data_IF_094508382053
#
_entry.id   IF_094508382053
#
_cell.length_a   1.000
_cell.length_b   1.000
_cell.length_c   1.000
_cell.angle_alpha   90.00
_cell.angle_beta   90.00
_cell.angle_gamma   90.00
#
_symmetry.space_group_name_H-M   'P 1'
#
loop_
_entity.id
_entity.type
_entity.pdbx_description
1 polymer ?
#
# COMPACT_ATOMS: atom_id res chain seq x y z
N UNK A 1 -50.71 52.00 -22.91
CA UNK A 1 -49.82 50.59 -23.17
C UNK A 1 -48.92 50.32 -23.35
N UNK A 2 -48.40 50.65 -22.21
CA UNK A 2 -46.16 50.16 -22.15
C UNK A 2 -46.03 48.93 -22.51
N UNK A 3 -45.22 49.15 -24.17
CA UNK A 3 -44.72 47.81 -23.97
C UNK A 3 -43.50 47.33 -23.18
N UNK A 4 -43.66 46.15 -22.64
CA UNK A 4 -42.59 45.46 -21.71
C UNK A 4 -41.23 45.16 -23.06
N UNK A 5 -40.05 45.58 -22.92
CA UNK A 5 -38.85 45.75 -23.19
C UNK A 5 -38.38 44.14 -23.21
N UNK A 6 -38.32 43.55 -24.52
CA UNK A 6 -37.35 42.32 -24.94
C UNK A 6 -36.89 40.97 -24.05
N UNK A 7 -35.72 42.09 -23.36
CA UNK A 7 -35.04 41.41 -22.30
C UNK A 7 -35.70 40.66 -21.11
N UNK A 8 -36.87 41.42 -21.04
CA UNK A 8 -37.61 40.99 -19.88
C UNK A 8 -38.52 39.79 -20.15
N UNK A 9 -39.41 39.87 -21.55
CA UNK A 9 -39.82 38.75 -21.76
C UNK A 9 -38.79 37.03 -22.39
N UNK A 10 -37.64 37.45 -22.64
CA UNK A 10 -36.77 36.74 -22.89
C UNK A 10 -36.33 35.86 -21.33
N UNK A 11 -36.51 37.00 -20.49
CA UNK A 11 -35.93 36.10 -19.04
C UNK A 11 -37.31 35.69 -18.53
N UNK A 12 -38.13 35.71 -18.84
CA UNK A 12 -39.75 35.09 -18.60
C UNK A 12 -39.97 34.04 -19.02
N UNK A 13 -39.41 33.88 -20.18
CA UNK A 13 -39.11 32.70 -21.40
C UNK A 13 -38.56 31.57 -20.81
N UNK A 14 -37.40 31.91 -19.62
CA UNK A 14 -36.38 30.71 -19.13
C UNK A 14 -37.07 30.25 -18.53
N UNK A 15 -37.79 30.61 -17.57
CA UNK A 15 -38.39 30.07 -16.11
C UNK A 15 -39.79 28.97 -16.34
N UNK A 16 -38.96 27.94 -16.11
CA UNK A 16 -39.94 26.66 -16.64
C UNK A 16 -41.01 27.04 -15.34
N UNK A 17 -42.19 26.03 -15.14
CA UNK A 17 -43.29 25.99 -14.32
C UNK A 17 -42.52 25.83 -13.13
N UNK A 18 -42.80 26.56 -11.77
CA UNK A 18 -42.30 25.84 -10.22
C UNK A 18 -43.22 24.44 -10.71
N UNK A 19 -42.28 23.32 -10.62
CA UNK A 19 -43.38 21.44 -9.70
C UNK A 19 -44.10 21.97 -9.12
N UNK A 20 -45.11 21.44 -9.06
CA UNK A 20 -46.01 21.30 -7.94
C UNK A 20 -45.63 19.78 -7.70
N UNK A 21 -45.49 20.33 -5.99
CA UNK A 21 -45.00 19.04 -5.46
C UNK A 21 -46.74 17.99 -5.12
N UNK A 22 -47.02 17.36 -5.97
CA UNK A 22 -48.67 17.14 -5.62
C UNK A 22 -48.61 15.90 -4.40
N UNK A 23 -48.99 15.80 -3.44
CA UNK A 23 -48.92 14.61 -2.19
C UNK A 23 -49.69 13.74 -2.72
N UNK A 24 -48.69 12.25 -3.84
CA UNK A 24 -49.29 11.37 -3.85
C UNK A 24 -48.57 10.51 -3.06
N UNK A 25 -49.62 9.61 -2.22
CA UNK A 25 -48.92 8.99 -1.51
C UNK A 25 -48.34 7.75 -2.20
N UNK A 26 -47.91 7.21 -1.10
CA UNK A 26 -46.57 6.31 -1.80
C UNK A 26 -47.38 4.76 -2.06
N UNK A 27 -47.22 4.50 -3.73
CA UNK A 27 -48.18 3.38 -4.00
C UNK A 27 -48.06 2.05 -2.91
N UNK A 28 -48.77 1.51 -2.40
CA UNK A 28 -48.86 0.30 -1.68
C UNK A 28 -47.75 -0.79 -1.93
N UNK A 29 -47.63 -0.53 -3.30
CA UNK A 29 -46.69 -2.40 -3.63
C UNK A 29 -45.48 -1.45 -3.15
N UNK A 30 -44.95 0.11 -3.10
CA UNK A 30 -43.53 0.22 -2.83
C UNK A 30 -43.47 -0.09 -1.14
N UNK A 31 -44.77 0.91 -0.86
CA UNK A 31 -45.00 0.48 0.72
C UNK A 31 -44.91 -1.01 1.26
N UNK A 32 -45.24 -2.39 0.57
CA UNK A 32 -45.57 -3.67 0.75
C UNK A 32 -44.02 -3.96 -0.02
N UNK A 33 -43.06 -3.72 -0.39
CA UNK A 33 -41.88 -4.14 -0.78
C UNK A 33 -40.97 -3.76 0.22
N UNK A 34 -40.97 -2.09 0.38
CA UNK A 34 -40.35 -1.53 1.44
C UNK A 34 -40.41 -2.25 2.66
N UNK A 35 -41.69 -2.51 3.30
CA UNK A 35 -42.02 -3.77 4.49
C UNK A 35 -41.46 -4.93 4.26
N UNK A 36 -41.82 -5.64 3.25
CA UNK A 36 -41.23 -7.11 2.94
C UNK A 36 -39.13 -6.97 3.42
N UNK A 37 -39.14 -5.82 3.00
CA UNK A 37 -37.17 -5.94 2.57
C UNK A 37 -37.04 -5.80 4.62
N UNK A 38 -37.78 -5.07 4.84
CA UNK A 38 -37.41 -4.23 6.81
C UNK A 38 -37.82 -5.45 7.48
N UNK A 39 -38.93 -6.35 7.11
CA UNK A 39 -38.94 -7.92 7.71
C UNK A 39 -37.82 -8.90 7.71
N UNK A 40 -37.43 -8.85 6.21
CA UNK A 40 -37.10 -10.10 6.32
C UNK A 40 -35.41 -9.91 6.38
N UNK A 41 -34.82 -8.13 7.01
CA UNK A 41 -33.75 -8.27 7.51
C UNK A 41 -33.92 -8.00 8.84
N UNK A 42 -34.70 -7.77 9.78
CA UNK A 42 -35.13 -8.02 11.01
C UNK A 42 -34.72 -9.41 11.49
N UNK A 43 -35.79 -10.02 10.72
CA UNK A 43 -36.18 -11.99 10.77
C UNK A 43 -34.84 -12.62 10.66
N UNK A 44 -34.02 -12.05 9.42
CA UNK A 44 -32.52 -12.87 9.48
C UNK A 44 -31.36 -12.19 10.72
N UNK A 45 -31.46 -11.35 10.75
CA UNK A 45 -30.90 -10.87 12.11
C UNK A 45 -31.25 -11.69 13.69
N UNK A 46 -32.48 -11.66 13.72
CA UNK A 46 -33.02 -12.08 15.03
C UNK A 46 -33.18 -14.35 14.44
N UNK A 47 -32.95 -14.52 13.51
CA UNK A 47 -32.91 -15.79 12.83
C UNK A 47 -31.92 -16.38 12.85
N UNK A 48 -30.85 -15.65 12.20
CA UNK A 48 -29.19 -16.08 11.96
C UNK A 48 -28.67 -15.87 13.38
N UNK A 49 -28.24 -16.49 13.75
CA UNK A 49 -27.18 -16.12 15.05
C UNK A 49 -26.21 -15.08 14.54
N UNK A 50 -26.29 -13.88 14.69
CA UNK A 50 -25.22 -13.07 14.46
C UNK A 50 -23.81 -13.08 15.10
N UNK A 51 -24.07 -13.28 16.24
CA UNK A 51 -23.07 -13.33 17.59
C UNK A 51 -22.50 -14.56 18.17
N UNK A 52 -22.70 -15.56 17.91
CA UNK A 52 -22.78 -16.89 18.61
C UNK A 52 -21.80 -17.64 18.07
N UNK A 53 -21.38 -17.79 16.62
CA UNK A 53 -20.40 -18.61 15.83
C UNK A 53 -19.46 -17.84 14.91
N UNK A 54 -17.97 -17.91 15.36
CA UNK A 54 -17.22 -17.30 14.41
C UNK A 54 -16.75 -18.80 13.13
N UNK A 55 -17.24 -19.60 13.39
CA UNK A 55 -17.86 -20.71 11.97
C UNK A 55 -18.05 -19.84 10.69
N UNK A 56 -19.07 -18.93 10.69
CA UNK A 56 -19.77 -18.64 9.67
C UNK A 56 -18.95 -17.30 8.98
N UNK A 57 -17.69 -17.10 9.79
CA UNK A 57 -17.04 -16.02 9.04
C UNK A 57 -15.91 -17.17 7.84
N UNK A 58 -14.85 -16.21 8.08
CA UNK A 58 -13.86 -17.46 6.97
C UNK A 58 -12.88 -17.99 8.00
N UNK A 59 -13.30 -19.47 8.14
CA UNK A 59 -12.55 -20.33 9.40
C UNK A 59 -11.23 -19.88 9.23
N UNK A 60 -10.74 -19.34 9.22
CA UNK A 60 -8.75 -18.94 9.13
C UNK A 60 -9.33 -18.49 11.30
N UNK A 61 -8.65 -19.94 11.82
CA UNK A 61 -8.43 -19.84 13.10
C UNK A 61 -7.07 -18.34 13.48
N UNK A 62 -6.92 -18.32 14.13
CA UNK A 62 -5.48 -17.17 14.28
C UNK A 62 -4.35 -17.84 14.05
N UNK A 63 -4.16 -19.43 14.04
CA UNK A 63 -3.25 -20.17 13.83
C UNK A 63 -3.24 -20.53 12.28
N UNK A 64 -4.50 -19.97 11.38
CA UNK A 64 -4.48 -20.09 10.29
C UNK A 64 -3.87 -18.77 9.51
N UNK A 65 -4.35 -17.59 9.82
CA UNK A 65 -3.45 -16.22 9.91
C UNK A 65 -2.20 -16.24 10.82
N UNK A 66 -1.42 -16.88 11.13
CA UNK A 66 -0.18 -16.83 11.53
C UNK A 66 0.65 -17.76 10.43
N UNK A 67 1.43 -17.14 10.04
CA UNK A 67 2.55 -17.40 9.21
C UNK A 67 3.11 -18.07 10.19
N UNK A 68 3.57 -19.37 9.06
CA UNK A 68 4.34 -21.04 10.08
C UNK A 68 5.49 -19.78 10.48
N UNK A 69 5.52 -20.63 12.08
CA UNK A 69 6.89 -19.44 12.64
C UNK A 69 8.29 -20.06 11.70
N UNK A 70 8.57 -18.71 10.81
CA UNK A 70 10.02 -18.22 10.33
C UNK A 70 10.91 -19.64 10.80
N UNK A 71 11.09 -20.76 10.32
CA UNK A 71 11.25 -21.80 10.92
C UNK A 71 12.02 -23.00 10.05
N UNK A 72 12.44 -22.75 8.88
CA UNK A 72 13.50 -23.96 8.62
C UNK A 72 14.32 -22.67 7.95
N UNK A 73 15.27 -22.51 7.69
CA UNK A 73 16.47 -22.38 6.05
C UNK A 73 16.14 -23.20 5.59
N UNK A 74 15.43 -22.73 4.55
CA UNK A 74 14.67 -23.84 3.04
C UNK A 74 12.77 -23.36 2.34
N UNK A 75 12.66 -23.17 3.13
CA UNK A 75 11.34 -22.50 2.38
C UNK A 75 11.50 -21.42 2.60
N UNK A 76 12.20 -20.92 1.51
CA UNK A 76 12.11 -19.52 1.47
C UNK A 76 11.18 -18.51 1.07
N UNK A 77 10.77 -17.62 1.82
CA UNK A 77 9.95 -16.34 1.95
C UNK A 77 9.37 -16.14 0.21
N UNK A 78 8.85 -15.95 -0.59
CA UNK A 78 8.53 -15.49 -2.05
C UNK A 78 9.00 -14.01 -2.15
N UNK A 79 10.16 -13.34 -2.58
CA UNK A 79 10.72 -11.93 -2.59
C UNK A 79 9.85 -11.68 -3.19
N UNK A 80 9.11 -12.08 -4.70
CA UNK A 80 8.17 -11.67 -5.56
C UNK A 80 6.91 -11.42 -4.71
N UNK A 81 6.61 -12.18 -4.04
CA UNK A 81 5.21 -11.74 -3.26
C UNK A 81 5.31 -10.67 -2.17
N UNK A 82 6.51 -10.92 -1.11
CA UNK A 82 6.69 -9.89 -0.72
C UNK A 82 7.42 -8.39 -1.02
N UNK A 83 7.70 -8.41 -2.66
CA UNK A 83 7.79 -6.88 -3.56
C UNK A 83 6.17 -6.32 -3.26
N UNK A 84 5.42 -7.70 -4.09
CA UNK A 84 4.12 -7.01 -4.46
C UNK A 84 3.15 -6.21 -3.17
N UNK A 85 3.42 -7.41 -2.02
CA UNK A 85 2.71 -6.73 -0.73
C UNK A 85 3.47 -5.27 -0.38
N UNK A 86 4.65 -4.55 -0.36
CA UNK A 86 5.23 -3.95 0.34
C UNK A 86 5.57 -3.06 -0.56
N UNK A 87 6.47 -2.67 -1.60
CA UNK A 87 6.78 -1.90 -2.11
C UNK A 87 6.46 -1.20 -3.44
N UNK A 88 5.58 -2.79 -4.27
CA UNK A 88 4.73 -2.32 -5.91
C UNK A 88 4.35 -0.80 -5.44
N UNK A 89 3.56 -0.67 -4.49
CA UNK A 89 2.90 0.61 -4.30
C UNK A 89 3.79 2.00 -4.51
N UNK A 90 5.48 2.29 -4.24
CA UNK A 90 5.90 3.04 -4.85
C UNK A 90 6.84 2.95 -6.11
N UNK A 91 7.24 1.55 -6.01
CA UNK A 91 8.56 1.63 -6.46
C UNK A 91 7.88 0.64 -8.32
N UNK A 92 6.91 0.58 -8.26
CA UNK A 92 5.88 0.18 -9.28
C UNK A 92 6.43 -1.54 -9.64
N UNK A 93 5.35 -2.25 -9.93
CA UNK A 93 5.78 -3.23 -10.54
C UNK A 93 6.93 -3.59 -11.70
N UNK A 94 6.71 -2.88 -12.35
CA UNK A 94 8.30 -2.68 -13.26
C UNK A 94 9.89 -2.27 -12.56
N UNK A 95 9.70 -1.76 -11.19
CA UNK A 95 10.85 -1.53 -10.41
C UNK A 95 11.35 -0.04 -11.17
N UNK A 96 10.52 0.60 -11.89
CA UNK A 96 11.05 2.14 -12.41
C UNK A 96 10.86 3.38 -11.43
N UNK A 97 9.53 2.78 -10.13
CA UNK A 97 9.28 4.20 -9.74
C UNK A 97 8.57 5.27 -10.37
N UNK A 98 8.91 6.23 -9.85
CA UNK A 98 8.18 7.56 -10.70
C UNK A 98 9.09 8.62 -10.32
N UNK A 99 9.60 8.98 -11.63
CA UNK A 99 10.22 10.24 -11.66
C UNK A 99 10.41 11.45 -10.91
N UNK A 100 11.32 11.90 -10.02
CA UNK A 100 10.81 13.00 -9.02
C UNK A 100 9.93 12.67 -7.77
N UNK A 101 9.42 11.50 -7.40
CA UNK A 101 9.24 11.08 -6.43
C UNK A 101 9.56 9.88 -6.02
N UNK A 102 9.30 8.97 -6.70
CA UNK A 102 10.02 7.69 -5.82
C UNK A 102 11.12 7.13 -6.63
N UNK A 103 12.05 6.73 -6.10
CA UNK A 103 13.53 6.27 -7.02
C UNK A 103 13.11 4.93 -7.49
N UNK A 104 13.90 4.77 -8.79
CA UNK A 104 14.16 3.43 -9.78
C UNK A 104 14.55 2.80 -8.90
N UNK A 105 14.49 1.22 -8.77
CA UNK A 105 15.18 -0.10 -8.19
C UNK A 105 15.88 -0.67 -9.82
N UNK A 106 15.41 -0.48 -10.42
CA UNK A 106 16.01 -1.11 -11.96
C UNK A 106 17.07 0.09 -12.87
N UNK A 107 18.24 -1.01 -12.06
CA UNK A 107 19.65 -0.39 -12.58
C UNK A 107 20.25 0.76 -11.66
N UNK A 108 19.29 0.82 -10.12
CA UNK A 108 19.71 1.34 -9.40
C UNK A 108 21.46 0.83 -8.73
N UNK A 109 21.78 2.17 -8.38
CA UNK A 109 23.18 1.82 -7.78
C UNK A 109 23.25 1.60 -6.45
N UNK A 110 22.03 1.56 -5.83
CA UNK A 110 21.89 1.42 -4.19
C UNK A 110 21.41 0.01 -4.05
N UNK A 111 20.48 -0.70 -5.01
CA UNK A 111 20.24 -2.22 -5.05
C UNK A 111 21.31 -3.01 -5.10
N UNK A 112 22.02 -2.29 -6.54
CA UNK A 112 23.39 -3.24 -7.17
C UNK A 112 24.55 -3.38 -6.48
N UNK A 113 24.82 -2.29 -5.15
CA UNK A 113 25.77 -1.58 -4.92
C UNK A 113 25.97 -2.62 -3.82
N UNK A 114 26.37 -1.73 -2.76
CA UNK A 114 26.92 -3.03 -0.90
C UNK A 114 25.39 -3.07 -0.27
N UNK A 115 25.77 -4.70 0.24
CA UNK A 115 24.74 -5.45 1.07
C UNK A 115 24.09 -4.81 1.96
N UNK A 116 25.16 -4.78 2.75
CA UNK A 116 24.81 -3.99 4.32
C UNK A 116 24.05 -2.69 3.79
N UNK A 117 24.32 -1.99 3.11
CA UNK A 117 24.04 -0.62 2.73
C UNK A 117 22.03 -0.88 2.69
N UNK A 118 21.88 -1.75 1.14
CA UNK A 118 20.84 -2.04 1.06
C UNK A 118 20.16 -3.22 1.86
N UNK A 119 20.48 -3.55 2.81
CA UNK A 119 19.92 -4.23 4.37
C UNK A 119 19.36 -3.22 5.19
N UNK A 120 20.34 -2.04 5.31
CA UNK A 120 19.83 -0.92 6.28
C UNK A 120 18.80 -0.04 5.80
N UNK A 121 18.60 0.45 4.38
CA UNK A 121 17.89 1.10 4.23
C UNK A 121 16.51 0.28 4.00
N UNK A 122 16.57 -1.26 3.66
CA UNK A 122 15.17 -1.86 4.29
C UNK A 122 14.27 -2.08 5.60
N UNK A 123 16.01 -1.98 7.00
CA UNK A 123 15.81 -2.15 8.37
C UNK A 123 15.08 -0.92 8.74
N UNK A 124 15.53 0.15 8.15
CA UNK A 124 15.57 1.74 8.88
C UNK A 124 14.55 2.42 8.00
N UNK A 125 14.62 2.60 6.92
CA UNK A 125 14.10 3.15 5.81
C UNK A 125 15.13 4.68 5.79
N UNK A 126 15.11 5.51 4.63
CA UNK A 126 15.34 6.55 4.52
C UNK A 126 14.70 7.67 4.21
N UNK A 127 15.12 8.70 4.86
CA UNK A 127 14.47 10.08 4.59
C UNK A 127 14.89 11.01 3.40
N UNK A 128 14.68 12.49 3.17
CA UNK A 128 15.44 13.27 2.58
C UNK A 128 16.72 13.06 1.04
N UNK A 129 17.03 13.79 0.84
CA UNK A 129 17.97 14.08 -0.69
C UNK A 129 18.69 12.70 -0.92
N UNK A 130 17.96 12.08 -1.97
CA UNK A 130 18.77 10.89 -2.62
C UNK A 130 18.94 10.92 -4.01
N UNK A 131 20.28 10.68 -4.07
CA UNK A 131 20.58 10.85 -5.91
C UNK A 131 20.66 9.01 -5.98
N UNK A 132 19.64 8.76 -7.22
CA UNK A 132 19.45 7.53 -7.73
C UNK A 132 19.55 7.38 -9.36
N UNK A 133 20.56 7.13 -10.04
CA UNK A 133 20.87 7.19 -11.31
C UNK A 133 20.89 8.51 -11.58
N UNK A 134 21.73 9.63 -11.27
CA UNK A 134 21.85 11.00 -11.13
C UNK A 134 20.89 12.00 -10.99
N UNK A 135 19.61 11.33 -10.57
CA UNK A 135 18.24 12.62 -10.41
C UNK A 135 18.11 12.04 -8.94
N UNK A 136 17.69 13.62 -8.34
CA UNK A 136 17.35 14.16 -7.31
C UNK A 136 16.11 13.50 -7.07
N UNK A 137 16.16 12.50 -5.57
CA UNK A 137 15.00 12.40 -4.90
C UNK A 137 14.87 13.16 -3.75
N UNK A 138 13.38 13.55 -2.95
CA UNK A 138 13.30 13.95 -2.02
C UNK A 138 12.45 13.38 -1.27
N UNK A 139 12.43 12.01 -0.82
CA UNK A 139 11.07 11.64 -0.31
C UNK A 139 11.76 10.63 0.91
N UNK A 140 10.48 9.91 1.23
CA UNK A 140 10.46 9.19 3.02
C UNK A 140 10.00 8.02 2.09
N UNK A 141 11.11 6.61 2.69
CA UNK A 141 10.68 5.26 2.60
C UNK A 141 10.86 4.95 3.85
N UNK A 142 9.96 4.33 4.38
CA UNK A 142 9.39 3.77 5.63
C UNK A 142 10.57 2.66 6.04
N UNK A 143 10.35 2.34 7.29
CA UNK A 143 11.42 1.08 7.89
C UNK A 143 10.30 -0.32 7.77
N UNK A 144 11.13 -1.51 7.09
CA UNK A 144 10.00 -2.52 7.29
C UNK A 144 10.66 -3.24 8.23
N UNK A 145 10.92 -3.29 9.23
CA UNK A 145 11.45 -4.06 10.74
C UNK A 145 10.66 -4.93 10.80
N UNK A 146 8.84 -4.61 10.70
CA UNK A 146 7.84 -5.72 10.49
C UNK A 146 8.32 -7.08 9.97
N UNK A 147 8.79 -6.84 8.63
CA UNK A 147 9.36 -8.07 8.14
C UNK A 147 10.75 -8.76 8.57
N UNK A 148 10.60 -10.36 8.49
CA UNK A 148 11.28 -11.22 9.24
C UNK A 148 12.54 -11.20 8.16
N UNK A 149 13.79 -11.67 8.91
CA UNK A 149 15.21 -11.25 8.05
C UNK A 149 14.71 -12.53 6.97
N UNK A 150 14.64 -13.23 6.85
CA UNK A 150 14.22 -14.17 5.66
C UNK A 150 13.29 -13.41 4.56
N UNK A 151 12.19 -12.45 4.68
CA UNK A 151 11.58 -12.17 4.30
C UNK A 151 12.21 -10.71 3.54
N UNK A 152 12.77 -9.97 4.59
CA UNK A 152 14.06 -8.91 3.62
C UNK A 152 15.07 -9.40 2.84
N UNK A 153 15.68 -10.70 3.09
CA UNK A 153 16.47 -11.76 2.01
C UNK A 153 15.78 -11.62 0.93
N UNK A 154 14.25 -12.37 1.15
CA UNK A 154 13.86 -12.88 0.00
C UNK A 154 13.51 -11.67 -1.07
N UNK A 155 12.88 -10.27 -0.37
CA UNK A 155 12.89 -9.39 -1.66
C UNK A 155 13.78 -8.52 -1.97
N UNK A 156 14.95 -8.24 -0.97
CA UNK A 156 16.11 -7.78 -1.84
C UNK A 156 16.76 -8.36 -3.07
N UNK A 157 17.07 -9.72 -2.39
CA UNK A 157 17.36 -11.09 -3.26
C UNK A 157 16.63 -10.80 -4.97
N UNK A 158 15.27 -11.17 -5.01
CA UNK A 158 14.55 -10.48 -5.88
C UNK A 158 14.72 -9.25 -6.75
N UNK A 159 14.50 -8.31 -5.92
CA UNK A 159 15.18 -6.98 -6.88
C UNK A 159 16.15 -6.70 -7.23
N UNK A 160 17.35 -7.42 -6.71
CA UNK A 160 18.49 -7.72 -7.01
C UNK A 160 19.01 -8.31 -8.35
N UNK A 161 17.74 -9.14 -8.50
CA UNK A 161 17.85 -10.80 -9.92
C UNK A 161 16.98 -9.84 -11.04
N UNK A 162 16.14 -9.03 -10.74
CA UNK A 162 14.98 -8.42 -11.42
C UNK A 162 15.03 -7.82 -12.29
N UNK A 163 14.60 -7.42 -13.39
CA UNK A 163 14.68 -6.48 -14.57
C UNK A 163 16.56 -6.01 -14.87
N UNK A 164 16.62 -4.73 -15.24
CA UNK A 164 18.50 -5.29 -15.55
C UNK A 164 19.45 -5.49 -14.47
N UNK A 165 18.59 -5.70 -13.18
CA UNK A 165 19.93 -5.82 -12.43
C UNK A 165 20.51 -7.47 -12.32
N UNK A 166 21.84 -7.40 -11.82
CA UNK A 166 22.59 -8.68 -12.07
C UNK A 166 23.50 -9.20 -10.57
N UNK A 167 22.66 -8.41 -9.67
CA UNK A 167 23.95 -8.66 -8.08
C UNK A 167 23.12 -9.72 -7.43
N UNK A 168 24.12 -10.23 -6.49
CA UNK A 168 24.10 -11.58 -6.00
C UNK A 168 22.86 -11.36 -4.60
N UNK A 169 22.11 -12.93 -4.96
CA UNK A 169 21.48 -13.30 -3.60
C UNK A 169 21.81 -12.71 -2.44
N UNK A 170 21.22 -12.02 -1.14
CA UNK A 170 21.18 -11.88 -0.16
C UNK A 170 20.93 -12.99 0.70
N UNK A 171 21.28 -13.02 1.97
CA UNK A 171 21.30 -13.74 2.77
C UNK A 171 20.74 -13.00 4.52
N UNK A 172 19.97 -14.18 4.90
CA UNK A 172 18.92 -13.66 6.17
C UNK A 172 20.10 -13.70 7.14
N UNK A 173 21.02 -14.00 7.39
CA UNK A 173 22.30 -13.42 8.26
C UNK A 173 22.48 -12.08 8.50
N UNK A 174 22.87 -11.85 6.98
CA UNK A 174 22.62 -10.50 6.99
C UNK A 174 21.73 -9.60 7.99
N UNK A 175 20.51 -9.67 7.51
CA UNK A 175 19.88 -8.81 8.32
C UNK A 175 19.54 -9.10 9.55
N UNK A 176 19.40 -10.49 9.67
CA UNK A 176 20.05 -10.37 11.36
C UNK A 176 21.04 -9.90 12.32
N UNK A 177 22.38 -9.53 11.72
CA UNK A 177 23.43 -9.33 12.08
C UNK A 177 23.15 -7.94 12.02
N UNK A 178 22.53 -6.81 10.80
CA UNK A 178 22.22 -5.45 11.30
C UNK A 178 21.35 -5.15 11.97
N UNK A 179 20.08 -5.84 12.06
CA UNK A 179 19.27 -5.97 13.02
C UNK A 179 19.72 -5.71 14.82
N UNK A 180 20.57 -6.42 15.29
CA UNK A 180 21.04 -6.45 16.01
C UNK A 180 22.82 -5.56 16.39
N UNK A 181 23.21 -5.22 15.69
CA UNK A 181 23.93 -4.27 15.39
C UNK A 181 23.73 -2.72 15.02
N UNK A 182 22.35 -2.58 14.86
CA UNK A 182 21.58 -1.64 14.69
C UNK A 182 20.91 -0.92 16.25
N UNK A 183 21.53 0.18 16.65
CA UNK A 183 20.27 1.07 17.98
C UNK A 183 19.64 1.87 17.34
N UNK A 184 19.89 2.22 15.36
CA UNK A 184 18.88 4.05 14.84
C UNK A 184 17.45 3.28 14.68
N UNK A 185 16.83 4.00 15.44
CA UNK A 185 15.25 4.40 15.69
C UNK A 185 14.57 5.18 14.85
N UNK A 186 15.33 5.77 13.67
CA UNK A 186 15.19 6.78 13.28
C UNK A 186 15.71 6.78 11.13
N UNK A 187 15.18 6.97 10.47
CA UNK A 187 15.19 6.59 9.45
C UNK A 187 16.70 7.74 8.48
N UNK A 188 17.60 6.76 7.80
CA UNK A 188 18.72 7.55 7.38
C UNK A 188 18.47 8.78 6.84
N UNK A 189 18.85 9.94 7.01
CA UNK A 189 18.99 11.18 6.28
C UNK A 189 19.74 11.36 4.83
N UNK A 190 19.33 11.09 4.13
CA UNK A 190 19.59 11.55 2.53
C UNK A 190 21.05 10.53 2.20
N UNK A 191 21.72 10.45 1.37
CA UNK A 191 22.59 9.97 0.57
C UNK A 191 23.65 10.04 1.33
N UNK A 192 24.45 11.19 2.16
CA UNK A 192 25.69 11.33 2.76
C UNK A 192 25.30 9.98 4.03
N UNK A 193 24.40 9.88 5.04
CA UNK A 193 24.49 8.75 5.99
C UNK A 193 24.70 7.87 5.19
N UNK A 194 23.89 7.24 4.12
CA UNK A 194 24.07 5.92 3.43
C UNK A 194 25.47 5.59 2.80
N UNK A 195 25.90 6.60 2.37
CA UNK A 195 27.53 6.50 1.90
C UNK A 195 28.55 6.29 2.79
N UNK A 196 28.43 7.00 4.33
CA UNK A 196 29.38 6.95 5.21
C UNK A 196 29.29 4.82 5.88
N UNK A 197 28.42 4.06 5.91
CA UNK A 197 27.62 3.12 6.14
C UNK A 197 28.71 2.33 4.92
N UNK A 198 28.67 2.70 3.69
CA UNK A 198 29.45 1.71 2.60
C UNK A 198 31.06 1.84 2.80
N UNK A 199 31.60 3.36 3.40
CA UNK A 199 32.50 3.59 3.97
C UNK A 199 33.57 2.74 4.83
N UNK A 200 32.39 2.09 6.12
CA UNK A 200 32.66 1.41 7.11
C UNK A 200 33.03 0.26 7.18
N UNK A 201 32.93 -0.17 6.01
CA UNK A 201 33.17 -1.65 5.94
C UNK A 201 34.87 -1.68 6.31
N UNK A 202 35.04 -2.92 7.08
CA UNK A 202 36.39 -3.04 7.27
C UNK A 202 37.08 -3.68 5.84
#
# INVERSE_FOLDING_TARGET
MLEEPESQRRAQQREQEEPSERERPIPLIVAAITLAVVIFGVAYILLSEPFGQADLGDRRTVADLRAPAAGAAGAGADGKQVFTANCVACHQATGKGLPGVFPPLDGSEWVMGEERTLANILLHGVSGELSVMGNSYKGAMPSFQQLSDAELAAVASYVRAEWSNKAGALKAELFATERKAGTRSTPFNGEAELKALTAKTP
#
